data_IF_993907398527
#
_entry.id   IF_993907398527
#
_cell.length_a   1.000
_cell.length_b   1.000
_cell.length_c   1.000
_cell.angle_alpha   90.00
_cell.angle_beta   90.00
_cell.angle_gamma   90.00
#
_symmetry.space_group_name_H-M   'P 1'
#
loop_
_entity.id
_entity.type
_entity.pdbx_description
1 polymer ?
#
# COMPACT_ATOMS: atom_id res chain seq x y z
N UNK A 1 6.82 19.61 19.79
CA UNK A 1 7.42 18.85 18.18
C UNK A 1 8.40 17.90 18.20
N UNK A 2 7.66 16.61 19.77
CA UNK A 2 8.49 15.70 19.87
C UNK A 2 7.44 14.30 19.50
N UNK A 3 6.51 14.10 18.97
CA UNK A 3 5.78 12.88 18.85
C UNK A 3 6.30 12.28 17.33
N UNK A 4 6.56 13.27 16.58
CA UNK A 4 6.87 13.07 14.93
C UNK A 4 7.94 11.82 14.81
N UNK A 5 9.27 11.79 15.53
CA UNK A 5 10.09 10.60 15.68
C UNK A 5 9.24 9.33 15.83
N UNK A 6 8.53 9.59 16.78
CA UNK A 6 8.14 8.08 17.60
C UNK A 6 7.09 7.58 16.41
N UNK A 7 6.62 7.94 15.18
CA UNK A 7 5.96 7.62 13.91
C UNK A 7 6.86 7.13 13.13
N UNK A 8 7.59 7.59 13.25
CA UNK A 8 9.11 7.42 12.33
C UNK A 8 8.94 5.84 12.30
N UNK A 9 9.64 5.61 13.98
CA UNK A 9 10.21 4.17 14.49
C UNK A 9 9.26 3.20 14.61
N UNK A 10 8.11 3.34 14.49
CA UNK A 10 6.82 2.19 14.17
C UNK A 10 7.15 1.76 12.56
N UNK A 11 6.98 2.45 11.84
CA UNK A 11 7.15 1.86 10.14
C UNK A 11 8.37 0.87 10.01
N UNK A 12 9.38 1.20 10.77
CA UNK A 12 10.83 0.61 10.78
C UNK A 12 11.03 -0.61 11.29
N UNK A 13 9.80 -1.49 11.91
CA UNK A 13 10.03 -2.45 12.36
C UNK A 13 9.86 -3.16 11.33
N UNK A 14 10.44 -4.42 10.88
CA UNK A 14 10.37 -5.87 10.16
C UNK A 14 9.35 -6.51 11.15
N UNK A 15 7.79 -6.49 10.82
CA UNK A 15 6.78 -7.92 11.35
C UNK A 15 7.26 -8.88 10.62
N UNK A 16 8.42 -9.39 10.94
CA UNK A 16 8.60 -11.16 10.44
C UNK A 16 7.68 -11.64 11.47
N UNK A 17 6.71 -12.05 11.52
CA UNK A 17 5.70 -13.18 11.95
C UNK A 17 5.39 -13.65 11.33
N UNK A 18 6.06 -14.81 10.61
CA UNK A 18 5.94 -15.82 10.36
C UNK A 18 4.61 -17.01 11.35
N UNK A 19 3.54 -16.60 11.41
CA UNK A 19 2.64 -17.16 11.91
C UNK A 19 1.21 -16.85 11.95
N UNK A 20 0.07 -17.40 11.98
CA UNK A 20 -1.15 -17.41 11.77
C UNK A 20 -1.33 -16.02 12.68
N UNK A 21 -2.13 -15.07 11.51
CA UNK A 21 -2.75 -13.82 12.56
C UNK A 21 -2.40 -12.71 11.63
N UNK A 22 -2.75 -11.35 12.00
CA UNK A 22 -2.75 -10.27 11.01
C UNK A 22 -1.31 -9.91 10.42
N UNK A 23 -1.24 -9.54 8.98
CA UNK A 23 0.33 -9.44 8.55
C UNK A 23 -0.38 -7.34 7.84
N UNK A 24 0.52 -6.89 7.63
CA UNK A 24 0.00 -5.69 7.32
C UNK A 24 2.12 -5.37 6.45
N UNK A 25 1.69 -5.23 5.44
CA UNK A 25 2.77 -5.11 4.18
C UNK A 25 2.22 -3.53 3.62
N UNK A 26 3.23 -2.51 2.94
CA UNK A 26 3.01 -1.84 1.98
C UNK A 26 4.01 -1.37 1.58
N UNK A 27 3.94 -0.74 0.15
CA UNK A 27 5.09 0.28 -0.25
C UNK A 27 4.70 1.70 -0.30
N UNK A 28 5.58 2.65 -0.14
CA UNK A 28 5.51 4.13 -0.42
C UNK A 28 6.46 4.54 -1.51
N UNK A 29 5.92 5.03 -2.87
CA UNK A 29 6.82 6.00 -3.45
C UNK A 29 6.41 7.28 -4.19
N UNK A 30 7.61 8.09 -4.06
CA UNK A 30 7.14 9.42 -4.35
C UNK A 30 8.42 9.85 -5.26
N UNK A 31 7.71 10.26 -6.43
CA UNK A 31 8.59 11.09 -7.45
C UNK A 31 8.22 12.83 -8.11
N UNK A 32 9.17 12.92 -8.78
CA UNK A 32 9.23 14.28 -9.41
C UNK A 32 9.31 14.26 -10.98
N UNK A 33 7.89 14.17 -11.49
CA UNK A 33 8.06 14.17 -13.37
C UNK A 33 8.54 15.79 -13.81
N UNK A 34 9.14 16.08 -14.75
CA UNK A 34 9.64 16.98 -15.33
C UNK A 34 9.16 16.76 -16.60
N UNK A 35 7.73 17.29 -16.88
CA UNK A 35 7.28 17.14 -18.44
C UNK A 35 7.71 18.83 -19.35
N UNK A 36 8.46 18.45 -20.08
CA UNK A 36 8.77 19.53 -21.16
C UNK A 36 7.71 19.04 -22.38
N UNK A 37 6.63 19.99 -22.60
CA UNK A 37 5.76 20.43 -23.77
C UNK A 37 6.43 20.14 -24.71
N UNK A 38 5.82 19.82 -25.78
CA UNK A 38 6.40 19.74 -27.18
C UNK A 38 5.95 21.76 -27.91
N UNK A 39 7.13 21.99 -28.34
CA UNK A 39 7.06 23.70 -28.74
C UNK A 39 5.86 24.44 -29.19
N UNK A 40 4.80 23.52 -30.01
CA UNK A 40 3.94 23.86 -30.25
C UNK A 40 2.15 24.12 -29.96
N UNK A 41 2.50 22.97 -28.63
CA UNK A 41 1.67 23.11 -27.53
C UNK A 41 2.05 24.34 -26.12
N UNK A 42 1.78 25.79 -26.82
CA UNK A 42 2.26 26.65 -26.05
C UNK A 42 1.44 26.98 -24.22
N UNK A 43 0.20 26.52 -24.40
CA UNK A 43 -1.02 26.76 -23.73
C UNK A 43 -1.07 25.01 -22.42
N UNK A 44 -0.03 24.31 -22.44
CA UNK A 44 0.37 23.34 -21.59
C UNK A 44 1.25 23.98 -20.66
N UNK A 45 0.66 23.61 -19.35
CA UNK A 45 1.47 24.14 -17.99
C UNK A 45 3.35 23.34 -18.46
N UNK A 46 4.18 24.11 -19.05
CA UNK A 46 5.60 23.20 -18.18
C UNK A 46 5.78 23.58 -17.36
N UNK A 47 5.70 21.96 -16.52
CA UNK A 47 5.85 22.26 -14.57
C UNK A 47 6.31 20.73 -13.91
N UNK A 48 6.95 21.46 -13.24
CA UNK A 48 7.61 20.06 -12.36
C UNK A 48 5.91 19.55 -11.54
N UNK A 49 5.49 17.85 -12.17
CA UNK A 49 4.97 17.36 -11.22
C UNK A 49 5.26 16.70 -10.33
N UNK A 50 4.63 16.78 -9.32
CA UNK A 50 4.80 15.85 -7.98
C UNK A 50 3.97 14.78 -8.31
N UNK A 51 4.44 13.61 -7.47
CA UNK A 51 3.89 12.36 -7.93
C UNK A 51 3.97 11.45 -6.25
N UNK A 52 3.18 10.69 -6.12
CA UNK A 52 2.99 10.10 -4.85
C UNK A 52 2.19 8.97 -4.78
N UNK A 53 2.36 7.80 -4.43
CA UNK A 53 1.79 6.66 -4.72
C UNK A 53 1.94 5.66 -3.44
N UNK A 54 0.84 5.39 -2.61
CA UNK A 54 1.13 4.54 -1.11
C UNK A 54 0.06 3.03 -1.68
N UNK A 55 0.95 2.43 -1.41
CA UNK A 55 0.14 0.92 -1.47
C UNK A 55 0.20 0.01 -0.23
N UNK A 56 -1.11 -0.28 0.50
CA UNK A 56 -0.84 -0.77 1.83
C UNK A 56 -1.69 -2.52 1.37
N UNK A 57 -0.82 -3.11 1.89
CA UNK A 57 -1.76 -4.87 1.90
C UNK A 57 -2.41 -4.80 3.40
N UNK A 58 -3.27 -5.47 3.82
CA UNK A 58 -3.65 -6.13 4.98
C UNK A 58 -4.07 -7.34 4.95
N UNK A 59 -3.38 -8.38 5.86
CA UNK A 59 -3.81 -9.86 5.37
C UNK A 59 -4.24 -10.56 7.00
N UNK A 60 -4.86 -11.20 6.69
CA UNK A 60 -5.91 -11.94 8.22
C UNK A 60 -5.69 -13.38 8.06
N UNK A 61 -4.96 -14.27 8.81
CA UNK A 61 -4.85 -15.77 8.18
C UNK A 61 -5.01 -16.40 9.51
N UNK A 62 -5.88 -17.22 9.65
CA UNK A 62 -6.21 -18.48 10.78
C UNK A 62 -6.33 -19.64 10.59
N UNK A 63 -6.25 -20.65 11.80
CA UNK A 63 -6.40 -22.16 11.66
C UNK A 63 -7.33 -22.17 12.50
N UNK A 64 -8.23 -23.15 12.67
CA UNK A 64 -8.94 -23.84 13.21
C UNK A 64 -8.42 -25.06 14.02
N UNK A 65 -9.38 -25.26 15.37
CA UNK A 65 -8.50 -26.44 15.68
C UNK A 65 -9.24 -27.90 14.77
N UNK A 66 -9.95 -27.81 14.13
CA UNK A 66 -9.86 -28.63 13.38
C UNK A 66 -9.40 -28.67 11.60
N UNK A 67 -8.40 -28.25 11.54
CA UNK A 67 -7.55 -28.26 10.34
C UNK A 67 -7.75 -26.58 9.12
N UNK A 68 -8.64 -26.29 9.48
CA UNK A 68 -9.17 -25.52 8.23
C UNK A 68 -8.29 -24.02 8.48
N UNK A 69 -8.18 -23.75 7.40
CA UNK A 69 -7.98 -22.08 6.92
C UNK A 69 -8.60 -21.47 6.83
N UNK A 70 -8.98 -20.18 7.21
CA UNK A 70 -9.28 -18.94 7.04
C UNK A 70 -8.69 -17.72 6.85
N UNK A 71 -9.41 -16.86 6.04
CA UNK A 71 -8.41 -15.73 5.64
C UNK A 71 -9.12 -14.39 4.97
N UNK A 72 -8.83 -13.18 5.18
CA UNK A 72 -9.19 -11.81 4.29
C UNK A 72 -8.02 -11.50 4.15
N UNK A 73 -7.88 -10.95 2.75
CA UNK A 73 -7.19 -9.93 2.20
C UNK A 73 -7.24 -8.65 1.86
N UNK A 74 -7.28 -7.58 2.07
CA UNK A 74 -7.24 -5.94 1.76
C UNK A 74 -6.70 -5.31 1.22
N UNK A 75 -6.70 -5.15 -0.05
CA UNK A 75 -5.43 -4.08 -0.69
C UNK A 75 -6.32 -2.85 -1.28
N UNK A 76 -5.56 -1.66 -0.59
CA UNK A 76 -5.49 -0.01 0.02
C UNK A 76 -4.56 0.29 -1.29
N UNK A 77 -5.11 0.64 -2.85
CA UNK A 77 -4.00 1.47 -3.76
C UNK A 77 -5.01 2.92 -3.54
N UNK A 78 -4.07 3.68 -3.95
CA UNK A 78 -4.75 5.23 -4.20
C UNK A 78 -5.21 5.52 -6.14
N UNK A 79 -4.68 4.25 -6.74
CA UNK A 79 -4.81 3.93 -8.20
C UNK A 79 -6.22 3.56 -8.10
N UNK A 80 -7.18 4.74 -8.19
CA UNK A 80 -8.60 4.99 -7.99
C UNK A 80 -9.10 3.92 -10.01
N UNK A 81 -8.28 3.75 -10.19
CA UNK A 81 -8.28 2.95 -11.41
C UNK A 81 -9.28 1.36 -11.51
N UNK A 82 -8.63 0.65 -10.60
CA UNK A 82 -9.10 -0.55 -10.37
C UNK A 82 -9.59 -0.69 -8.94
N UNK A 83 -10.92 -0.42 -8.26
CA UNK A 83 -11.06 -1.21 -6.48
C UNK A 83 -10.62 -2.36 -6.84
N UNK A 84 -9.46 -3.01 -6.29
CA UNK A 84 -9.66 -4.28 -6.06
C UNK A 84 -10.53 -4.58 -5.38
N UNK A 85 -11.72 -5.90 -5.41
CA UNK A 85 -12.39 -6.33 -4.17
C UNK A 85 -11.47 -6.95 -3.13
N UNK A 86 -11.94 -6.92 -1.79
CA UNK A 86 -11.42 -7.95 -0.52
C UNK A 86 -11.58 -9.23 -1.38
N UNK A 87 -10.50 -10.08 -0.99
CA UNK A 87 -10.20 -11.49 -1.67
C UNK A 87 -10.95 -11.99 -0.05
N UNK A 88 -11.44 -12.98 0.20
CA UNK A 88 -12.34 -13.81 1.25
C UNK A 88 -11.78 -15.24 1.20
N UNK A 89 -11.35 -16.17 1.98
CA UNK A 89 -11.24 -17.90 1.43
C UNK A 89 -11.40 -18.11 2.74
N UNK A 90 -12.03 -19.23 2.61
CA UNK A 90 -12.35 -20.71 3.72
C UNK A 90 -12.04 -21.94 3.20
N UNK A 91 -11.55 -22.58 3.58
CA UNK A 91 -10.40 -23.83 3.43
C UNK A 91 -9.25 -24.36 3.19
N UNK A 92 -8.93 -25.59 2.62
CA UNK A 92 -7.23 -26.25 2.90
C UNK A 92 -6.41 -25.18 2.05
#
# INVERSE_FOLDING_TARGET
MRCAIFALMLLALPAHAEGLGPKLSGDARMGFVYDRGPDWAQQRENGLRMTARARLQFEFTGKTDGGLRYGATFRLDPDRQRPRSPTVFIGE
#
